data_IF_020397241737
#
_entry.id   IF_020397241737
#
_cell.length_a   1.000
_cell.length_b   1.000
_cell.length_c   1.000
_cell.angle_alpha   90.00
_cell.angle_beta   90.00
_cell.angle_gamma   90.00
#
_symmetry.space_group_name_H-M   'P 1'
#
loop_
_entity.id
_entity.type
_entity.pdbx_description
1 polymer ?
#
# COMPACT_ATOMS: atom_id res chain seq x y z
N UNK A 1 -4.08 11.88 20.10
CA UNK A 1 -3.90 10.32 19.99
C UNK A 1 -2.47 10.12 19.56
N UNK A 2 -1.60 9.01 20.09
CA UNK A 2 -0.32 8.20 19.81
C UNK A 2 -0.61 7.29 19.24
N UNK A 3 -0.59 6.74 18.03
CA UNK A 3 -0.94 5.73 17.68
C UNK A 3 0.68 5.16 17.59
N UNK A 4 0.42 3.59 17.47
CA UNK A 4 2.01 3.12 17.56
C UNK A 4 1.24 1.38 17.13
N UNK A 5 2.55 0.54 16.46
CA UNK A 5 2.68 -0.42 16.01
C UNK A 5 1.63 -1.61 17.19
N UNK A 6 0.82 -2.36 16.35
CA UNK A 6 -0.30 -3.39 17.56
C UNK A 6 0.47 -4.71 17.20
N UNK A 7 1.71 -4.94 18.15
CA UNK A 7 2.70 -6.23 17.88
C UNK A 7 1.73 -7.39 18.07
N UNK A 8 0.72 -7.58 18.86
CA UNK A 8 -0.57 -8.65 18.69
C UNK A 8 -1.09 -8.82 17.52
N UNK A 9 -1.89 -7.93 16.61
CA UNK A 9 -2.36 -8.29 15.26
C UNK A 9 -1.28 -8.78 14.25
N UNK A 10 -0.42 -7.92 14.36
CA UNK A 10 0.98 -8.44 13.87
C UNK A 10 1.45 -9.84 13.73
N UNK A 11 1.36 -10.18 15.11
CA UNK A 11 2.13 -11.76 15.43
C UNK A 11 0.83 -12.41 15.12
N UNK A 12 -0.24 -11.96 15.40
CA UNK A 12 -2.02 -13.12 14.24
C UNK A 12 -1.90 -13.14 13.18
N UNK A 13 -1.22 -12.24 12.27
CA UNK A 13 -1.29 -12.28 10.74
C UNK A 13 -0.22 -12.75 10.40
N UNK A 14 1.14 -12.95 11.14
CA UNK A 14 2.63 -13.41 11.26
C UNK A 14 2.28 -15.04 11.07
N UNK A 15 1.32 -15.55 11.90
CA UNK A 15 0.95 -17.05 11.73
C UNK A 15 0.16 -17.66 11.18
N UNK A 16 -0.60 -16.70 10.14
CA UNK A 16 -0.91 -17.11 8.45
C UNK A 16 -0.50 -16.99 7.67
N UNK A 17 0.12 -15.85 7.50
CA UNK A 17 0.81 -15.35 5.86
C UNK A 17 2.56 -16.20 6.41
N UNK A 18 2.90 -16.49 7.28
CA UNK A 18 4.28 -16.99 7.46
C UNK A 18 4.36 -18.37 6.12
N UNK A 19 3.21 -18.95 6.53
CA UNK A 19 2.90 -20.26 5.93
C UNK A 19 2.19 -20.37 4.22
N UNK A 20 1.91 -18.81 3.79
CA UNK A 20 2.23 -18.78 2.49
C UNK A 20 2.26 -18.51 1.62
N UNK A 21 3.44 -19.14 1.24
CA UNK A 21 4.10 -18.88 0.13
C UNK A 21 4.10 -18.58 -1.18
N UNK A 22 2.60 -18.82 -1.50
CA UNK A 22 2.06 -18.16 -2.73
C UNK A 22 1.32 -16.68 -2.67
N UNK A 23 2.05 -16.32 -1.82
CA UNK A 23 1.34 -14.62 -1.71
C UNK A 23 2.36 -14.06 -2.42
N UNK A 24 2.19 -12.60 -3.01
CA UNK A 24 3.11 -12.10 -3.51
C UNK A 24 2.56 -10.48 -3.34
N UNK A 25 3.52 -9.68 -2.64
CA UNK A 25 2.76 -7.68 -2.68
C UNK A 25 3.93 -6.87 -3.62
N UNK A 26 2.89 -6.40 -4.40
CA UNK A 26 3.34 -5.11 -4.99
C UNK A 26 3.31 -4.03 -4.54
N UNK A 27 4.34 -3.47 -3.91
CA UNK A 27 4.04 -2.06 -3.40
C UNK A 27 4.39 -0.71 -3.83
N UNK A 28 5.06 0.39 -3.55
CA UNK A 28 5.44 1.47 -4.32
C UNK A 28 4.40 2.46 -4.10
N UNK A 29 4.97 3.74 -3.92
CA UNK A 29 3.99 5.07 -4.21
C UNK A 29 3.08 5.50 -5.17
N UNK A 30 2.41 6.55 -4.70
CA UNK A 30 1.44 7.03 -5.40
C UNK A 30 1.80 7.38 -7.10
N UNK A 31 0.89 6.84 -8.04
CA UNK A 31 1.87 6.73 -9.69
C UNK A 31 2.47 6.16 -9.75
N UNK A 32 3.20 4.92 -9.12
CA UNK A 32 4.14 4.58 -9.39
C UNK A 32 3.69 3.23 -10.27
N UNK A 33 2.30 3.00 -10.63
CA UNK A 33 1.73 2.23 -11.68
C UNK A 33 1.27 0.55 -11.30
N UNK A 34 1.57 0.69 -10.04
CA UNK A 34 1.34 -0.48 -9.30
C UNK A 34 0.02 -1.54 -9.82
N UNK A 35 -1.06 -0.88 -9.84
CA UNK A 35 -2.41 -0.88 -9.95
C UNK A 35 -2.56 -1.90 -11.38
N UNK A 36 -2.05 -0.93 -12.49
CA UNK A 36 -2.08 -1.56 -13.67
C UNK A 36 -1.06 -2.87 -14.11
N UNK A 37 0.47 -2.70 -13.21
CA UNK A 37 1.08 -3.86 -13.12
C UNK A 37 0.41 -5.11 -12.76
N UNK A 38 -0.03 -5.17 -11.31
CA UNK A 38 -0.63 -6.36 -10.51
C UNK A 38 -2.26 -6.84 -11.33
N UNK A 39 -2.89 -5.74 -11.70
CA UNK A 39 -3.56 -6.29 -13.15
C UNK A 39 -3.25 -6.95 -13.93
N UNK A 40 -1.91 -6.85 -15.03
CA UNK A 40 -1.64 -6.79 -16.37
C UNK A 40 -1.10 -8.51 -15.87
N UNK A 41 -0.45 -8.65 -15.10
CA UNK A 41 -0.04 -9.66 -14.15
C UNK A 41 -1.22 -11.00 -13.40
N UNK A 42 -2.07 -10.29 -13.19
CA UNK A 42 -2.87 -11.17 -12.30
C UNK A 42 -3.44 -12.12 -13.80
N UNK A 43 -4.38 -11.11 -15.05
CA UNK A 43 -4.93 -11.56 -16.30
C UNK A 43 -3.85 -12.66 -17.01
N UNK A 44 -2.38 -12.49 -16.95
CA UNK A 44 -1.54 -13.41 -17.73
C UNK A 44 -1.07 -14.88 -17.00
N UNK A 45 -0.92 -14.36 -15.46
CA UNK A 45 -1.15 -15.97 -15.13
C UNK A 45 -1.83 -16.64 -14.33
N UNK A 46 -3.16 -15.80 -13.86
CA UNK A 46 -4.57 -16.41 -13.76
C UNK A 46 -4.50 -16.82 -12.07
N UNK A 47 -3.44 -15.47 -11.62
CA UNK A 47 -4.01 -14.92 -9.94
C UNK A 47 -4.88 -14.62 -9.78
N UNK A 48 -5.11 -14.53 -8.49
CA UNK A 48 -6.19 -13.42 -7.91
C UNK A 48 -5.28 -12.49 -7.28
N UNK A 49 -5.73 -11.41 -7.90
CA UNK A 49 -5.79 -10.54 -7.19
C UNK A 49 -6.28 -9.77 -6.28
N UNK A 50 -5.75 -9.17 -5.26
CA UNK A 50 -6.05 -8.81 -4.13
C UNK A 50 -6.03 -7.05 -4.36
N UNK A 51 -7.16 -6.34 -4.38
CA UNK A 51 -6.80 -4.64 -4.71
C UNK A 51 -6.47 -4.55 -3.18
N UNK A 52 -5.85 -3.90 -2.23
CA UNK A 52 -5.77 -3.50 -0.93
C UNK A 52 -6.68 -2.56 -0.58
N UNK A 53 -6.52 -1.77 -1.96
CA UNK A 53 -7.27 -0.07 -1.48
C UNK A 53 -8.83 -0.12 -1.43
N UNK A 54 -9.23 -1.22 -2.38
CA UNK A 54 -10.70 -1.69 -2.49
C UNK A 54 -11.34 -2.33 -1.39
N UNK A 55 -10.47 -2.82 -0.26
CA UNK A 55 -10.69 -3.70 0.75
C UNK A 55 -10.63 -2.34 1.86
N UNK A 56 -9.36 -1.66 1.82
CA UNK A 56 -9.14 -0.53 2.96
C UNK A 56 -10.49 0.57 3.27
N UNK A 57 -10.56 0.81 1.46
CA UNK A 57 -11.94 1.88 1.56
C UNK A 57 -13.21 1.70 1.34
N UNK A 58 -13.51 0.13 1.09
CA UNK A 58 -14.81 -0.31 0.91
C UNK A 58 -14.99 -1.81 2.10
N UNK A 59 -14.66 -2.95 2.17
CA UNK A 59 -14.91 -3.67 2.17
C UNK A 59 -14.63 -3.66 3.73
N UNK A 60 -13.70 -3.22 4.07
CA UNK A 60 -12.81 -3.26 5.76
C UNK A 60 -13.67 -2.49 6.46
N UNK A 61 -14.14 -1.10 6.32
CA UNK A 61 -15.42 0.00 6.72
C UNK A 61 -16.06 -0.43 8.06
N UNK A 62 -16.68 -1.91 7.68
CA UNK A 62 -17.97 -2.37 8.23
C UNK A 62 -17.24 -3.31 8.93
N UNK A 63 -15.64 -3.48 9.28
CA UNK A 63 -15.29 -4.80 10.21
C UNK A 63 -13.92 -3.81 11.32
N UNK A 64 -14.14 -2.51 10.95
CA UNK A 64 -13.34 -1.61 11.95
C UNK A 64 -13.81 -1.07 13.27
N UNK A 65 -13.53 -1.63 14.37
CA UNK A 65 -14.03 -1.70 15.42
C UNK A 65 -12.85 -0.91 16.88
N UNK A 66 -13.16 -0.14 17.43
CA UNK A 66 -12.04 0.64 18.32
C UNK A 66 -11.47 -0.13 19.36
N UNK A 67 -12.06 -1.19 19.52
CA UNK A 67 -10.92 -2.12 20.38
C UNK A 67 -10.16 -2.94 19.35
N UNK A 68 -10.23 -3.60 18.29
CA UNK A 68 -9.38 -4.39 17.62
C UNK A 68 -8.59 -3.35 16.46
N UNK A 69 -9.41 -2.10 15.84
CA UNK A 69 -9.06 -1.37 14.71
C UNK A 69 -9.00 -0.13 15.06
N UNK A 70 -8.64 0.22 16.26
CA UNK A 70 -8.80 1.68 16.58
C UNK A 70 -8.11 3.01 16.13
N UNK A 71 -6.68 2.51 15.02
CA UNK A 71 -6.67 3.62 14.20
C UNK A 71 -7.21 3.89 12.71
N UNK A 72 -7.65 2.70 12.02
CA UNK A 72 -8.74 3.02 11.19
C UNK A 72 -10.06 3.19 11.88
N UNK A 73 -10.73 2.84 13.32
CA UNK A 73 -11.82 3.30 13.55
C UNK A 73 -11.44 5.05 13.46
N UNK A 74 -10.71 5.39 14.21
CA UNK A 74 -10.30 7.16 14.27
C UNK A 74 -10.04 7.59 12.96
N UNK A 75 -9.66 7.25 12.20
CA UNK A 75 -9.74 7.73 10.94
C UNK A 75 -10.75 7.58 10.02
N UNK A 76 -11.71 6.97 9.72
CA UNK A 76 -12.87 6.26 9.22
C UNK A 76 -14.02 7.21 9.70
N UNK A 77 -14.13 7.37 11.00
CA UNK A 77 -15.35 7.97 12.18
C UNK A 77 -15.00 9.52 11.96
N UNK A 78 -13.90 9.99 11.60
CA UNK A 78 -13.65 11.17 11.33
C UNK A 78 -15.03 11.74 10.81
N UNK A 79 -14.88 13.77 10.87
CA UNK A 79 -15.79 14.43 10.50
C UNK A 79 -15.38 14.47 8.80
N UNK A 80 -14.04 14.53 8.35
CA UNK A 80 -13.99 14.25 7.12
C UNK A 80 -12.63 13.91 7.29
N UNK A 81 -12.48 11.91 6.87
CA UNK A 81 -11.73 11.10 7.01
C UNK A 81 -10.25 11.85 5.76
N UNK A 82 -10.28 12.52 4.38
CA UNK A 82 -9.31 13.62 3.83
C UNK A 82 -8.71 14.51 4.88
N UNK A 83 -9.65 15.22 5.17
CA UNK A 83 -8.85 16.70 5.60
C UNK A 83 -8.02 15.99 7.24
N UNK A 84 -8.75 14.95 7.64
CA UNK A 84 -7.79 14.68 9.19
C UNK A 84 -6.85 13.89 8.34
N UNK A 85 -6.48 12.84 7.19
CA UNK A 85 -5.31 12.74 7.07
C UNK A 85 -4.16 13.47 6.71
N UNK A 86 -4.77 14.39 6.48
CA UNK A 86 -3.91 16.28 6.10
C UNK A 86 -4.05 17.12 7.44
N UNK A 87 -4.37 16.49 8.01
CA UNK A 87 -4.87 17.43 9.43
C UNK A 87 -2.96 17.00 10.38
N UNK A 88 -2.13 16.01 10.32
CA UNK A 88 -0.80 16.11 10.71
C UNK A 88 -0.02 17.02 10.59
N UNK A 89 0.33 17.40 12.09
CA UNK A 89 1.52 19.00 11.68
C UNK A 89 2.88 17.83 10.93
N UNK A 90 3.50 16.98 11.28
CA UNK A 90 4.19 16.06 10.93
C UNK A 90 4.03 14.63 9.75
N UNK A 91 5.48 14.76 9.15
CA UNK A 91 5.05 13.33 8.52
C UNK A 91 5.85 12.42 9.55
N UNK A 92 6.21 12.35 10.87
CA UNK A 92 6.19 11.53 11.43
C UNK A 92 5.14 11.09 12.38
N UNK A 93 4.43 12.04 12.84
CA UNK A 93 3.26 11.90 13.10
C UNK A 93 2.03 10.96 12.48
N UNK A 94 2.11 11.70 11.30
CA UNK A 94 1.11 10.81 9.95
C UNK A 94 1.75 9.78 10.20
N UNK A 95 3.34 9.53 9.71
CA UNK A 95 3.40 7.68 9.88
C UNK A 95 3.41 6.70 10.98
N UNK A 96 3.02 7.50 12.35
CA UNK A 96 2.86 6.36 13.51
C UNK A 96 1.36 5.63 13.04
N UNK A 97 0.09 6.89 12.64
CA UNK A 97 -1.17 6.34 12.27
C UNK A 97 -0.77 5.08 11.18
N UNK A 98 0.28 5.72 10.03
CA UNK A 98 0.31 4.24 9.03
C UNK A 98 0.97 2.91 9.55
N UNK A 99 1.82 2.91 10.71
CA UNK A 99 2.32 2.17 11.56
C UNK A 99 1.05 1.27 11.59
N UNK A 100 0.41 1.77 13.21
CA UNK A 100 -0.57 1.39 13.51
C UNK A 100 -2.15 0.64 12.32
N UNK A 101 -2.14 1.37 11.29
CA UNK A 101 -3.03 0.94 10.15
C UNK A 101 -2.42 -0.42 9.58
N UNK A 102 -1.07 -0.27 9.06
CA UNK A 102 -0.77 -1.49 8.51
C UNK A 102 -0.84 -3.06 9.38
N UNK A 103 -1.16 -2.13 10.88
CA UNK A 103 -0.98 -3.99 11.69
C UNK A 103 -2.30 -4.67 11.53
N UNK A 104 -3.03 -3.06 11.07
CA UNK A 104 -4.78 -3.60 11.39
C UNK A 104 -4.84 -3.98 9.78
N UNK A 105 -4.09 -3.63 8.86
CA UNK A 105 -4.71 -4.26 7.36
C UNK A 105 -4.44 -5.45 7.23
N UNK A 106 -3.09 -6.06 8.08
CA UNK A 106 -2.59 -7.09 7.60
C UNK A 106 -3.35 -8.24 8.60
N UNK A 107 -3.54 -8.08 9.86
CA UNK A 107 -4.51 -8.60 9.96
C UNK A 107 -6.09 -8.93 9.95
N UNK A 108 -6.51 -8.12 9.38
CA UNK A 108 -8.14 -8.04 8.34
C UNK A 108 -7.49 -8.76 7.35
N UNK A 109 -6.74 -8.79 6.26
CA UNK A 109 -6.39 -9.13 5.52
C UNK A 109 -5.99 -10.78 5.48
N UNK A 110 -5.18 -11.24 6.96
CA UNK A 110 -4.55 -12.54 7.05
C UNK A 110 -6.10 -13.43 7.35
N UNK A 111 -7.49 -12.47 7.49
CA UNK A 111 -8.61 -13.52 8.20
C UNK A 111 -9.33 -13.92 7.03
N UNK A 112 -8.86 -13.00 5.82
CA UNK A 112 -9.53 -13.17 4.40
C UNK A 112 -9.00 -14.42 3.70
N UNK A 113 -7.50 -13.87 3.84
CA UNK A 113 -6.54 -15.31 3.49
C UNK A 113 -7.26 -16.85 4.28
N UNK A 114 -7.30 -16.65 5.42
CA UNK A 114 -7.48 -18.05 6.26
C UNK A 114 -9.12 -18.81 5.26
N UNK A 115 -9.05 -17.73 4.55
CA UNK A 115 -10.54 -18.37 3.84
C UNK A 115 -10.49 -18.60 2.56
N UNK A 116 -9.38 -18.35 1.89
CA UNK A 116 -8.61 -19.01 0.46
C UNK A 116 -8.24 -19.82 0.57
N UNK A 117 -8.70 -20.85 -0.83
CA UNK A 117 -7.75 -22.27 -0.88
C UNK A 117 -6.40 -21.75 -0.94
N UNK A 118 -5.48 -22.77 0.13
CA UNK A 118 -3.94 -22.72 0.33
C UNK A 118 -2.98 -23.20 -0.59
N UNK A 119 -3.81 -23.79 -1.85
CA UNK A 119 -2.81 -23.37 -3.67
C UNK A 119 -3.06 -22.18 -4.22
N UNK A 120 -4.68 -21.76 -4.20
CA UNK A 120 -4.25 -20.30 -4.72
C UNK A 120 -3.57 -19.36 -4.52
N UNK A 121 -2.86 -19.37 -5.84
CA UNK A 121 -2.18 -17.68 -5.48
C UNK A 121 -2.47 -16.70 -5.69
N UNK A 122 -1.86 -15.89 -5.13
CA UNK A 122 -2.44 -13.98 -4.78
C UNK A 122 -1.83 -13.31 -4.89
N UNK A 123 -2.12 -12.11 -5.68
CA UNK A 123 -1.07 -11.03 -5.93
C UNK A 123 -1.40 -9.85 -5.63
N UNK A 124 -1.18 -9.33 -4.49
CA UNK A 124 -1.80 -7.88 -3.19
C UNK A 124 -1.29 -6.88 -4.34
N UNK A 125 -2.25 -5.96 -4.47
CA UNK A 125 -1.86 -4.60 -4.90
C UNK A 125 -1.65 -3.81 -3.98
N UNK A 126 -0.94 -2.95 -3.74
CA UNK A 126 -0.35 -1.90 -3.08
C UNK A 126 -1.13 -1.90 -1.15
N UNK A 127 -1.46 -0.67 -0.58
CA UNK A 127 -2.50 -0.54 0.52
C UNK A 127 -1.15 -0.25 1.95
N UNK A 128 0.13 -0.74 1.67
CA UNK A 128 0.64 -0.46 2.54
C UNK A 128 2.06 0.57 2.36
N UNK A 129 2.08 1.47 3.51
CA UNK A 129 3.41 2.32 3.59
C UNK A 129 4.61 2.35 3.98
N UNK A 130 4.61 0.84 4.88
CA UNK A 130 5.53 0.06 5.84
C UNK A 130 6.28 -0.74 5.53
N UNK A 131 7.29 -1.16 4.48
CA UNK A 131 7.62 -2.26 3.99
C UNK A 131 8.14 -3.06 5.11
N UNK A 132 8.82 -2.81 6.11
CA UNK A 132 9.24 -3.38 7.24
C UNK A 132 8.48 -4.22 7.98
N UNK A 133 7.77 -4.01 7.92
CA UNK A 133 6.57 -4.06 8.75
C UNK A 133 5.97 -5.44 7.84
N UNK A 134 5.44 -4.86 6.47
CA UNK A 134 5.34 -6.33 5.92
C UNK A 134 6.16 -7.55 6.15
N UNK A 135 7.78 -6.75 5.86
CA UNK A 135 8.96 -8.11 5.78
C UNK A 135 8.82 -9.18 7.10
N UNK A 136 7.80 -8.38 8.69
CA UNK A 136 8.08 -8.88 9.59
C UNK A 136 6.72 -10.36 9.59
N UNK A 137 6.11 -10.58 8.31
CA UNK A 137 4.86 -11.40 8.16
C UNK A 137 5.09 -12.21 7.10
N UNK A 138 6.03 -11.28 5.83
CA UNK A 138 5.90 -12.29 4.76
C UNK A 138 7.42 -12.18 4.47
N UNK A 139 8.32 -13.10 3.57
CA UNK A 139 9.14 -12.99 2.93
C UNK A 139 9.60 -12.01 1.98
N UNK A 140 11.10 -10.94 2.12
CA UNK A 140 10.96 -10.30 1.45
C UNK A 140 11.40 -10.32 -0.16
N UNK A 141 11.24 -11.98 -0.57
CA UNK A 141 11.29 -12.53 -2.00
C UNK A 141 9.61 -12.76 -2.14
N UNK A 142 9.17 -12.34 -1.59
CA UNK A 142 7.44 -12.39 -1.98
C UNK A 142 6.85 -10.87 -2.00
N UNK A 143 7.99 -9.74 -1.58
CA UNK A 143 7.64 -8.11 -1.68
C UNK A 143 8.02 -7.89 -2.99
N UNK A 144 7.48 -6.43 -3.57
CA UNK A 144 8.29 -5.83 -4.21
C UNK A 144 7.96 -4.37 -4.57
N UNK A 145 8.81 -3.56 -4.51
CA UNK A 145 8.22 -1.87 -5.13
C UNK A 145 8.43 -1.69 -6.13
N UNK A 146 7.62 -0.92 -6.80
CA UNK A 146 7.71 -0.11 -8.09
C UNK A 146 7.78 0.97 -7.61
N UNK A 147 9.04 1.61 -8.14
CA UNK A 147 9.57 3.29 -7.35
C UNK A 147 9.20 3.72 -8.77
N UNK A 148 9.32 4.86 -8.91
CA UNK A 148 9.12 6.28 -10.00
C UNK A 148 10.28 7.29 -9.04
N UNK A 149 10.69 7.93 -10.10
CA UNK A 149 11.23 9.25 -9.89
C UNK A 149 9.94 10.58 -8.98
N UNK A 150 10.28 11.23 -8.17
CA UNK A 150 9.43 12.01 -7.40
C UNK A 150 9.03 13.29 -8.54
N UNK A 151 9.52 13.56 -9.05
CA UNK A 151 9.38 14.76 -10.23
C UNK A 151 8.12 14.41 -11.11
N UNK A 152 8.38 12.81 -11.69
CA UNK A 152 7.57 12.29 -12.44
C UNK A 152 6.38 12.14 -11.91
N UNK A 153 6.34 11.67 -10.15
CA UNK A 153 4.99 11.47 -9.59
C UNK A 153 4.50 12.42 -9.65
N UNK A 154 5.10 13.70 -8.98
CA UNK A 154 4.25 15.15 -8.98
C UNK A 154 3.90 15.71 -10.10
N UNK A 155 4.24 15.67 -11.37
CA UNK A 155 3.85 15.56 -12.60
C UNK A 155 2.23 14.98 -13.03
N UNK A 156 2.58 13.53 -12.12
CA UNK A 156 1.56 12.92 -12.52
C UNK A 156 0.17 13.07 -11.90
N UNK A 157 0.58 13.56 -10.37
CA UNK A 157 -0.67 13.94 -9.76
C UNK A 157 -1.18 15.56 -9.97
N UNK A 158 -0.18 16.56 -10.53
CA UNK A 158 -0.68 17.56 -11.03
C UNK A 158 -1.69 17.34 -12.49
N UNK A 159 -1.56 16.77 -13.57
CA UNK A 159 -1.62 16.77 -14.85
C UNK A 159 -2.35 15.39 -15.40
N UNK A 160 -2.56 14.57 -14.78
CA UNK A 160 -2.82 13.17 -14.97
C UNK A 160 -4.50 13.36 -14.73
N UNK A 161 -5.00 13.02 -15.91
CA UNK A 161 -7.02 12.83 -15.87
C UNK A 161 -7.69 11.83 -14.56
N UNK A 162 -6.68 10.44 -14.52
CA UNK A 162 -6.83 9.60 -13.41
C UNK A 162 -6.60 10.35 -11.99
N UNK A 163 -6.06 11.06 -11.62
CA UNK A 163 -5.50 11.73 -11.03
C UNK A 163 -6.42 13.10 -9.96
N UNK A 164 -7.03 13.47 -11.39
CA UNK A 164 -8.01 15.04 -11.15
C UNK A 164 -8.60 14.77 -9.97
N UNK A 165 -9.76 13.68 -9.99
CA UNK A 165 -10.64 13.47 -8.98
C UNK A 165 -10.28 13.81 -7.68
N UNK A 166 -9.03 13.03 -7.29
CA UNK A 166 -8.61 12.98 -5.82
C UNK A 166 -7.78 14.75 -5.63
N UNK A 167 -7.36 15.53 -6.37
CA UNK A 167 -6.73 16.87 -7.01
C UNK A 167 -8.02 17.17 -6.10
N UNK A 168 -9.09 17.32 -7.00
CA UNK A 168 -10.37 18.24 -6.91
C UNK A 168 -11.10 18.13 -5.52
N UNK A 169 -11.43 16.86 -4.80
CA UNK A 169 -11.32 16.63 -3.23
C UNK A 169 -10.80 17.50 -2.29
N UNK A 170 -9.25 17.14 -2.69
CA UNK A 170 -8.40 17.61 -1.99
C UNK A 170 -8.57 19.83 -1.77
N UNK A 171 -9.10 20.04 -3.21
CA UNK A 171 -9.25 21.41 -3.26
C UNK A 171 -10.56 22.20 -2.81
N UNK A 172 -11.24 21.01 -2.79
CA UNK A 172 -12.91 21.38 -1.52
C UNK A 172 -12.36 21.73 -0.12
N UNK A 173 -11.27 21.27 0.36
CA UNK A 173 -10.83 21.44 1.79
C UNK A 173 -10.95 22.88 2.14
N UNK A 174 -10.62 23.41 3.48
CA UNK A 174 -10.57 24.06 3.88
C UNK A 174 -9.17 24.57 3.52
N UNK A 175 -8.64 25.91 3.42
CA UNK A 175 -7.12 25.94 2.65
C UNK A 175 -6.29 25.43 1.71
N UNK A 176 -6.94 25.40 0.19
CA UNK A 176 -7.00 24.35 -0.29
C UNK A 176 -5.92 23.81 -1.11
N UNK A 177 -4.78 25.31 -1.04
CA UNK A 177 -3.84 25.33 -1.73
C UNK A 177 -2.66 24.85 -0.55
N UNK A 178 -2.87 25.29 0.59
CA UNK A 178 -1.83 24.58 1.40
C UNK A 178 -2.53 23.11 1.62
N UNK A 179 -3.54 22.61 1.75
CA UNK A 179 -3.57 21.40 1.98
C UNK A 179 -3.16 20.21 0.94
N UNK A 180 -3.20 20.82 -0.86
CA UNK A 180 -2.32 19.94 -2.13
C UNK A 180 -1.28 20.35 -2.07
N UNK A 181 -0.36 21.59 -1.23
CA UNK A 181 0.87 21.31 -1.21
C UNK A 181 1.76 20.37 0.15
N UNK A 182 0.71 20.32 1.02
CA UNK A 182 0.69 18.99 1.86
C UNK A 182 0.50 18.05 1.72
N UNK A 183 -0.07 17.44 0.85
CA UNK A 183 -0.21 16.20 0.25
C UNK A 183 0.82 15.86 -0.56
N UNK A 184 1.37 16.75 -1.56
CA UNK A 184 2.50 16.47 -2.57
C UNK A 184 3.87 16.00 -1.45
N UNK A 185 3.71 16.88 -0.56
CA UNK A 185 5.04 16.28 0.69
C UNK A 185 4.97 15.22 1.26
N UNK A 186 3.82 14.91 1.79
CA UNK A 186 3.23 13.57 2.46
C UNK A 186 3.74 12.26 1.57
N UNK A 187 3.28 12.34 0.44
CA UNK A 187 3.58 11.91 -0.84
C UNK A 187 4.79 11.26 -1.03
N UNK A 188 5.46 12.67 -1.08
CA UNK A 188 7.16 12.53 -1.27
C UNK A 188 8.49 11.76 -0.32
N UNK A 189 7.59 12.37 1.33
CA UNK A 189 7.97 11.52 2.41
C UNK A 189 7.68 10.02 2.42
N UNK A 190 6.56 9.79 2.06
CA UNK A 190 5.98 8.30 2.23
C UNK A 190 6.97 7.71 0.94
N UNK A 191 6.83 8.00 -0.48
CA UNK A 191 7.82 7.35 -1.31
C UNK A 191 9.62 6.89 -1.00
N UNK A 192 10.10 7.87 -0.12
CA UNK A 192 11.00 8.23 0.27
C UNK A 192 11.57 7.04 1.69
N UNK A 193 10.33 7.09 2.36
CA UNK A 193 10.37 5.96 3.16
C UNK A 193 10.24 4.55 3.17
N UNK A 194 9.42 4.52 2.32
CA UNK A 194 8.96 3.27 1.42
C UNK A 194 9.94 2.71 0.62
N UNK A 195 10.94 3.74 0.26
CA UNK A 195 12.43 3.16 -0.43
C UNK A 195 13.42 2.97 0.41
N UNK A 196 13.75 3.29 2.01
CA UNK A 196 14.41 3.03 3.14
C UNK A 196 14.22 1.86 3.47
N UNK A 197 12.66 1.51 3.64
CA UNK A 197 12.59 0.48 4.27
C UNK A 197 12.65 -0.69 3.53
N UNK A 198 12.23 -0.59 2.33
CA UNK A 198 12.69 -1.90 1.12
C UNK A 198 14.13 -1.79 1.14
N UNK A 199 14.68 -1.27 1.04
CA UNK A 199 16.38 -1.28 1.19
C UNK A 199 16.71 -1.76 2.61
N UNK A 200 16.35 -1.41 3.76
CA UNK A 200 16.72 -2.02 5.06
C UNK A 200 16.50 -3.59 5.14
N UNK A 201 15.19 -3.85 4.29
CA UNK A 201 14.06 -5.56 4.48
C UNK A 201 14.80 -6.17 3.35
N UNK A 202 15.75 -5.94 2.55
CA UNK A 202 16.07 -6.19 1.51
C UNK A 202 14.79 -6.56 0.59
N UNK A 203 14.23 -6.24 0.19
CA UNK A 203 12.85 -6.03 -0.76
C UNK A 203 13.29 -5.38 -1.90
N UNK A 204 13.25 -6.29 -2.90
CA UNK A 204 13.05 -6.22 -4.59
C UNK A 204 12.49 -4.32 -4.94
N UNK A 205 13.41 -3.35 -5.12
CA UNK A 205 13.24 -2.33 -5.72
C UNK A 205 13.43 -2.66 -7.72
N UNK A 206 11.68 -1.83 -8.10
CA UNK A 206 11.70 -2.05 -9.65
C UNK A 206 11.67 -0.71 -10.05
N UNK A 207 12.69 0.16 -10.78
CA UNK A 207 12.41 1.36 -11.02
C UNK A 207 11.63 1.72 -12.54
N UNK A 208 11.07 2.55 -12.55
CA UNK A 208 10.52 3.01 -13.42
C UNK A 208 10.41 4.60 -14.37
N UNK A 209 10.38 4.71 -15.19
CA UNK A 209 10.80 6.27 -15.88
C UNK A 209 9.17 6.28 -17.13
N UNK A 210 9.03 7.75 -17.34
CA UNK A 210 8.21 7.37 -18.88
C UNK A 210 8.24 6.46 -19.83
N UNK A 211 9.16 5.32 -20.19
CA UNK A 211 9.62 4.84 -21.28
C UNK A 211 9.05 3.37 -21.14
N UNK A 212 8.88 2.98 -19.46
CA UNK A 212 8.92 2.21 -18.95
C UNK A 212 7.64 1.45 -19.83
N UNK A 213 7.75 0.57 -20.20
CA UNK A 213 5.94 -0.19 -20.50
C UNK A 213 5.49 -1.14 -20.05
N UNK A 214 4.40 -1.37 -19.67
CA UNK A 214 3.39 -1.98 -18.77
C UNK A 214 4.35 -3.86 -19.28
N UNK A 215 4.03 -3.88 -20.37
CA UNK A 215 4.60 -5.42 -20.33
C UNK A 215 6.07 -5.57 -20.03
N UNK A 216 7.29 -4.69 -20.28
CA UNK A 216 7.89 -5.11 -19.16
C UNK A 216 8.18 -5.04 -18.01
N UNK A 217 7.86 -4.02 -17.45
CA UNK A 217 8.21 -4.10 -15.81
C UNK A 217 6.92 -5.14 -15.11
N UNK A 218 5.84 -6.00 -15.86
CA UNK A 218 5.20 -6.92 -15.57
C UNK A 218 5.82 -8.07 -15.78
N UNK A 219 6.36 -8.39 -16.99
CA UNK A 219 7.74 -9.27 -17.05
C UNK A 219 8.81 -9.37 -15.58
N UNK A 220 9.50 -7.62 -15.61
CA UNK A 220 10.16 -8.36 -14.50
C UNK A 220 9.79 -8.80 -12.90
N UNK A 221 8.47 -7.78 -12.89
CA UNK A 221 8.03 -8.93 -11.40
C UNK A 221 7.39 -9.77 -11.70
N UNK A 222 6.75 -10.54 -12.39
CA UNK A 222 6.65 -11.81 -12.61
C UNK A 222 8.19 -12.81 -12.38
N UNK A 223 9.03 -11.95 -13.18
CA UNK A 223 10.27 -12.97 -12.93
C UNK A 223 10.85 -13.23 -12.11
N UNK A 224 10.10 -12.38 -10.92
CA UNK A 224 11.14 -12.44 -9.97
C UNK A 224 9.92 -13.02 -8.79
N UNK A 225 8.63 -13.12 -8.95
CA UNK A 225 7.74 -13.54 -8.30
C UNK A 225 7.37 -15.13 -8.09
N UNK A 226 7.58 -15.81 -9.64
CA UNK A 226 7.40 -16.62 -10.17
C UNK A 226 7.91 -17.74 -11.13
N UNK A 227 9.76 -17.17 -10.39
CA UNK A 227 10.83 -17.97 -10.93
C UNK A 227 10.55 -19.44 -10.41
N UNK A 228 10.84 -20.38 -11.14
CA UNK A 228 10.58 -21.57 -10.39
C UNK A 228 9.25 -22.44 -10.58
N UNK A 229 8.34 -21.58 -10.63
CA UNK A 229 6.93 -22.15 -10.55
C UNK A 229 6.60 -22.29 -12.35
N UNK A 230 6.63 -21.42 -13.12
CA UNK A 230 6.98 -21.49 -14.40
C UNK A 230 8.25 -22.77 -15.20
#
# INVERSE_FOLDING_TARGET
MKYHLNEYLLTEAGEILSNRKNIYWILGGGCAGKSTISKRISEKYGLLLYDMDEYIYGKYISRYSEELYPANTAWFTADNPMDWALSFPTWEENNDFYIAATAEHLHLFSEDIKKTDQHQSILVDGGITNPAILAKVLSPQQICCIKIDNQLSNKIWEESPERQPMKEMILQLPCPQDKWKKFLSINESMNQQIEAECRESNIKIFFRDDKTTVEEMAQKVSNHFLKGIL
#
